data_IF_792083380395
#
_entry.id   IF_792083380395
#
_cell.length_a   1.000
_cell.length_b   1.000
_cell.length_c   1.000
_cell.angle_alpha   90.00
_cell.angle_beta   90.00
_cell.angle_gamma   90.00
#
_symmetry.space_group_name_H-M   'P 1'
#
loop_
_entity.id
_entity.type
_entity.pdbx_description
1 polymer ?
#
# COMPACT_ATOMS: atom_id res chain seq x y z
N UNK A 1 9.41 61.28 -13.78
CA UNK A 1 8.30 60.10 -14.65
C UNK A 1 8.47 58.82 -14.47
N UNK A 2 8.12 58.21 -13.36
CA UNK A 2 6.50 58.28 -13.87
C UNK A 2 6.77 57.35 -15.07
N UNK A 3 5.91 55.52 -15.22
CA UNK A 3 5.23 54.87 -14.33
C UNK A 3 5.40 54.09 -15.53
N UNK A 4 5.05 52.36 -14.32
CA UNK A 4 4.66 50.85 -15.38
C UNK A 4 4.87 49.83 -14.48
N UNK A 5 3.47 50.20 -13.47
CA UNK A 5 2.46 49.32 -12.77
C UNK A 5 2.65 48.48 -13.51
N UNK A 6 2.88 46.59 -12.70
CA UNK A 6 2.09 45.63 -12.58
C UNK A 6 2.25 45.51 -11.19
N UNK A 7 1.71 46.07 -10.07
CA UNK A 7 0.21 45.87 -9.15
C UNK A 7 -0.65 44.87 -9.61
N UNK A 8 -1.20 43.61 -9.50
CA UNK A 8 -1.32 43.17 -8.28
C UNK A 8 -1.69 41.61 -8.32
N UNK A 9 -1.69 40.89 -7.69
CA UNK A 9 -2.68 39.95 -6.84
C UNK A 9 -1.67 39.48 -5.69
N UNK A 10 -1.05 39.20 -5.78
CA UNK A 10 -0.23 38.34 -3.94
C UNK A 10 0.45 39.49 -2.96
N UNK A 11 0.17 40.28 -3.11
CA UNK A 11 0.67 41.36 -2.23
C UNK A 11 0.45 41.43 -0.67
N UNK A 12 -0.20 40.19 -0.32
CA UNK A 12 -1.45 39.70 1.43
C UNK A 12 -0.06 39.14 2.05
N UNK A 13 0.87 38.38 1.41
CA UNK A 13 2.52 37.65 1.91
C UNK A 13 3.42 38.95 2.48
N UNK A 14 2.97 39.28 3.50
CA UNK A 14 4.57 40.17 4.09
C UNK A 14 5.95 40.08 3.45
N UNK A 15 6.10 40.76 2.71
CA UNK A 15 7.93 41.13 2.10
C UNK A 15 8.77 40.64 2.91
N UNK A 16 8.32 40.85 4.45
CA UNK A 16 9.61 40.19 5.03
C UNK A 16 10.18 38.73 5.17
N UNK A 17 9.43 38.09 4.60
CA UNK A 17 9.76 36.44 4.04
C UNK A 17 10.86 36.67 3.18
N UNK A 18 11.19 37.67 2.22
CA UNK A 18 11.84 37.38 0.79
C UNK A 18 13.20 38.42 1.14
N UNK A 19 14.06 37.84 1.79
CA UNK A 19 15.24 38.07 1.74
C UNK A 19 16.35 38.61 2.68
N UNK A 20 16.37 38.51 3.64
CA UNK A 20 17.50 39.08 4.88
C UNK A 20 17.23 37.89 6.12
N UNK A 21 16.47 36.99 6.21
CA UNK A 21 16.17 36.62 7.63
C UNK A 21 16.26 34.82 7.16
N UNK A 22 16.90 34.25 6.20
CA UNK A 22 17.30 33.03 6.27
C UNK A 22 18.87 33.05 6.40
N UNK A 23 19.27 32.31 7.48
CA UNK A 23 20.80 32.53 7.18
C UNK A 23 21.60 31.28 6.92
N UNK A 24 20.95 30.08 6.69
CA UNK A 24 21.15 29.41 5.84
C UNK A 24 20.38 28.47 4.95
N UNK A 25 21.16 29.15 3.68
CA UNK A 25 20.55 28.34 2.36
C UNK A 25 19.84 26.91 1.83
N UNK A 26 20.30 25.99 2.65
CA UNK A 26 20.19 24.74 2.89
C UNK A 26 18.46 24.57 3.55
N UNK A 27 18.65 25.42 5.18
CA UNK A 27 17.09 25.16 5.64
C UNK A 27 15.78 25.58 4.64
N UNK A 28 16.23 26.80 3.73
CA UNK A 28 15.35 27.64 2.68
C UNK A 28 14.61 26.10 1.78
N UNK A 29 16.13 25.69 1.33
CA UNK A 29 15.90 23.87 0.55
C UNK A 29 14.84 23.55 0.48
N UNK A 30 15.07 22.78 2.32
CA UNK A 30 14.27 21.59 2.73
C UNK A 30 12.71 22.14 2.97
N UNK A 31 12.62 23.55 3.30
CA UNK A 31 10.82 24.08 3.36
C UNK A 31 10.65 23.91 2.04
N UNK A 32 11.42 24.13 0.88
CA UNK A 32 10.42 24.17 -0.23
C UNK A 32 10.27 22.78 -0.88
N UNK A 33 11.63 22.01 -0.88
CA UNK A 33 11.00 20.55 -0.89
C UNK A 33 10.07 19.44 -0.10
N UNK A 34 9.99 20.24 0.51
CA UNK A 34 8.54 19.38 1.53
C UNK A 34 6.93 19.83 1.69
N UNK A 35 7.31 21.55 0.67
CA UNK A 35 6.03 22.26 0.11
C UNK A 35 5.90 21.56 -1.29
N UNK A 36 7.01 21.36 -2.04
CA UNK A 36 6.38 20.87 -3.15
C UNK A 36 6.12 19.40 -3.13
N UNK A 37 6.80 18.32 -2.37
CA UNK A 37 6.34 16.76 -1.77
C UNK A 37 4.84 16.81 -1.28
N UNK A 38 4.59 17.96 -0.29
CA UNK A 38 2.98 17.69 0.43
C UNK A 38 2.30 18.17 -0.58
N UNK A 39 2.33 19.22 -1.38
CA UNK A 39 1.24 19.55 -2.25
C UNK A 39 1.26 18.63 -3.45
N UNK A 40 2.22 17.67 -3.93
CA UNK A 40 2.28 16.55 -4.88
C UNK A 40 1.29 15.75 -4.28
N UNK A 41 1.97 15.15 -3.23
CA UNK A 41 0.58 14.07 -2.26
C UNK A 41 -0.41 14.47 -2.36
N UNK A 42 -1.32 15.59 -1.66
CA UNK A 42 -2.38 16.19 -1.55
C UNK A 42 -2.86 15.95 -3.04
N UNK A 43 -2.31 16.62 -3.76
CA UNK A 43 -2.85 16.36 -5.72
C UNK A 43 -3.09 14.97 -5.99
N UNK A 44 -1.88 14.14 -5.66
CA UNK A 44 -2.42 12.80 -5.98
C UNK A 44 -3.87 12.34 -5.10
N UNK A 45 -3.91 12.48 -4.09
CA UNK A 45 -4.94 11.63 -2.96
C UNK A 45 -6.06 12.46 -3.46
N UNK A 46 -6.06 13.67 -4.05
CA UNK A 46 -7.32 14.59 -5.13
C UNK A 46 -7.93 13.81 -5.99
N UNK A 47 -6.68 13.07 -6.96
CA UNK A 47 -7.11 12.64 -7.81
C UNK A 47 -7.33 11.15 -8.07
N UNK A 48 -6.82 10.66 -7.31
CA UNK A 48 -7.19 9.32 -6.59
C UNK A 48 -8.66 9.14 -5.63
N UNK A 49 -9.34 10.43 -5.37
CA UNK A 49 -10.01 9.84 -4.59
C UNK A 49 -11.22 9.51 -5.48
N UNK A 50 -11.30 9.30 -6.96
CA UNK A 50 -12.71 9.24 -7.61
C UNK A 50 -12.04 7.49 -8.60
N UNK A 51 -11.26 7.09 -8.30
CA UNK A 51 -10.96 6.27 -9.23
C UNK A 51 -10.79 4.45 -8.54
N UNK A 52 -11.08 3.43 -8.77
CA UNK A 52 -11.11 1.89 -8.09
C UNK A 52 -9.57 1.99 -7.86
N UNK A 53 -9.26 1.59 -7.56
CA UNK A 53 -7.61 1.59 -6.70
C UNK A 53 -7.16 0.15 -6.74
N UNK A 54 -5.83 0.18 -6.94
CA UNK A 54 -5.15 -1.25 -6.92
C UNK A 54 -5.59 -2.17 -5.77
N UNK A 55 -6.07 -1.79 -4.86
CA UNK A 55 -6.17 -1.98 -3.36
C UNK A 55 -7.50 -2.22 -2.98
N UNK A 56 -8.84 -1.60 -3.96
CA UNK A 56 -10.23 -2.37 -3.67
C UNK A 56 -10.83 -3.54 -3.79
N UNK A 57 -9.31 -4.57 -3.54
CA UNK A 57 -9.62 -5.70 -3.57
C UNK A 57 -9.60 -6.64 -2.55
N UNK A 58 -9.11 -5.50 -1.16
CA UNK A 58 -8.77 -5.69 -0.08
C UNK A 58 -9.59 -4.57 0.91
N UNK A 59 -10.44 -4.27 1.36
CA UNK A 59 -10.65 -2.68 2.96
C UNK A 59 -9.53 -2.88 3.30
N UNK A 60 -9.41 -3.54 4.30
CA UNK A 60 -8.17 -3.10 5.10
C UNK A 60 -6.63 -2.83 4.96
N UNK A 61 -6.27 -2.66 3.67
CA UNK A 61 -5.17 -2.82 2.52
C UNK A 61 -5.59 -0.99 2.28
N UNK A 62 -6.55 -0.87 1.58
CA UNK A 62 -6.99 0.65 1.19
C UNK A 62 -7.20 1.59 2.61
N UNK A 63 -7.14 1.11 3.87
CA UNK A 63 -7.42 2.16 4.98
C UNK A 63 -6.26 2.11 5.41
N UNK A 64 -5.32 1.07 5.62
CA UNK A 64 -3.62 1.36 5.68
C UNK A 64 -2.81 2.51 5.07
N UNK A 65 -3.23 2.04 3.81
CA UNK A 65 -2.87 3.59 2.76
C UNK A 65 -3.26 4.83 2.97
N UNK A 66 -4.58 5.22 3.33
CA UNK A 66 -5.01 6.25 3.67
C UNK A 66 -4.77 6.81 4.42
N UNK A 67 -4.23 5.58 6.15
CA UNK A 67 -4.00 6.28 7.28
C UNK A 67 -2.58 6.99 7.21
N UNK A 68 -1.56 6.02 6.67
CA UNK A 68 -0.66 6.60 6.25
C UNK A 68 0.10 7.86 5.26
N UNK A 69 -1.06 7.61 4.21
CA UNK A 69 -0.88 8.99 3.98
C UNK A 69 -1.14 10.50 4.53
N UNK A 70 -2.70 10.14 5.01
CA UNK A 70 -3.14 11.48 6.23
C UNK A 70 -1.83 11.93 7.13
N UNK A 71 -1.49 10.77 7.66
CA UNK A 71 -0.31 10.78 8.82
C UNK A 71 1.39 11.24 8.23
N UNK A 72 1.41 10.87 6.52
CA UNK A 72 2.11 11.95 6.18
C UNK A 72 1.74 13.39 5.78
N UNK A 73 0.81 13.73 5.47
CA UNK A 73 0.47 14.71 5.27
C UNK A 73 0.36 15.66 6.05
N UNK A 74 0.30 15.33 7.21
CA UNK A 74 -0.02 16.09 8.49
C UNK A 74 1.44 16.16 9.13
N UNK A 75 2.11 14.89 9.29
CA UNK A 75 3.31 15.13 9.11
C UNK A 75 4.07 16.39 8.56
N UNK A 76 4.46 16.38 7.20
CA UNK A 76 4.91 17.40 6.44
C UNK A 76 4.53 18.79 7.03
N UNK A 77 3.15 18.84 7.02
CA UNK A 77 2.61 20.39 7.29
C UNK A 77 3.12 21.07 8.86
N UNK A 78 3.28 20.07 9.96
CA UNK A 78 3.95 20.39 11.14
C UNK A 78 5.16 20.44 11.15
N UNK A 79 5.74 19.70 9.94
CA UNK A 79 7.98 19.94 9.51
C UNK A 79 7.81 20.88 9.05
N UNK A 80 6.95 21.43 8.03
CA UNK A 80 7.40 23.17 7.73
C UNK A 80 6.84 24.03 8.77
N UNK A 81 5.97 23.41 9.53
CA UNK A 81 5.43 24.54 10.66
C UNK A 81 6.57 25.04 11.45
N UNK A 82 6.91 23.76 12.07
CA UNK A 82 8.50 23.87 12.76
C UNK A 82 9.91 24.35 12.28
N UNK A 83 10.00 24.18 11.00
CA UNK A 83 10.79 24.36 9.92
C UNK A 83 11.00 26.13 10.23
N UNK A 84 10.00 26.76 9.86
CA UNK A 84 9.06 27.88 9.65
C UNK A 84 9.52 28.83 11.67
N UNK A 85 8.99 27.99 12.45
CA UNK A 85 9.00 28.60 13.78
C UNK A 85 10.65 28.56 14.21
N UNK A 86 11.36 27.54 13.27
CA UNK A 86 12.90 27.77 14.01
C UNK A 86 13.56 28.54 13.29
N UNK A 87 13.38 29.00 12.02
CA UNK A 87 14.58 30.15 11.07
C UNK A 87 13.86 31.35 12.03
N UNK A 88 12.53 31.35 12.14
CA UNK A 88 11.82 32.81 12.38
C UNK A 88 12.43 33.40 13.46
N UNK A 89 13.01 32.44 14.47
CA UNK A 89 13.48 32.64 15.86
C UNK A 89 12.79 33.05 16.83
N UNK A 90 11.46 32.28 16.34
CA UNK A 90 9.91 32.71 17.89
C UNK A 90 10.16 32.32 18.53
N UNK A 91 9.87 33.25 20.21
CA UNK A 91 10.45 32.88 21.11
C UNK A 91 8.73 31.81 21.68
N UNK A 92 9.34 30.78 21.42
CA UNK A 92 7.87 29.74 21.43
C UNK A 92 8.42 29.15 23.33
N UNK A 93 6.85 28.99 23.91
CA UNK A 93 6.47 28.57 24.90
C UNK A 93 6.87 27.31 24.89
N UNK A 94 7.45 26.82 27.09
CA UNK A 94 8.33 25.84 27.07
C UNK A 94 7.63 24.20 26.49
N UNK A 95 6.34 24.84 26.32
CA UNK A 95 5.85 23.33 25.81
C UNK A 95 5.90 22.65 24.56
N UNK A 96 6.33 23.60 23.87
CA UNK A 96 7.19 23.11 22.40
C UNK A 96 8.01 22.01 22.65
N UNK A 97 8.84 22.09 23.43
CA UNK A 97 9.97 21.07 23.64
C UNK A 97 9.20 19.75 24.05
N UNK A 98 7.64 19.55 23.98
CA UNK A 98 7.12 17.96 23.70
C UNK A 98 6.69 18.04 22.26
N UNK A 99 6.60 18.83 21.30
CA UNK A 99 5.96 18.94 20.15
C UNK A 99 7.22 17.61 19.18
N UNK A 100 8.45 17.65 19.25
CA UNK A 100 8.96 16.14 18.98
C UNK A 100 8.01 15.08 18.66
N UNK A 101 7.57 14.21 20.06
CA UNK A 101 6.52 13.32 20.22
C UNK A 101 5.90 13.18 18.77
N UNK A 102 4.49 13.82 18.67
CA UNK A 102 3.32 13.96 18.03
C UNK A 102 3.93 13.71 16.71
N UNK A 103 5.11 14.35 16.15
CA UNK A 103 6.02 14.70 14.96
C UNK A 103 6.33 13.71 14.91
N UNK A 104 7.16 12.96 15.47
CA UNK A 104 7.93 11.40 15.68
C UNK A 104 6.90 10.84 15.61
N UNK A 105 5.94 10.28 15.97
CA UNK A 105 4.43 9.73 16.06
C UNK A 105 3.80 9.56 14.83
N UNK A 106 3.79 11.04 14.30
CA UNK A 106 3.43 10.98 12.89
C UNK A 106 3.90 10.02 11.57
N UNK A 107 5.27 10.54 12.09
CA UNK A 107 6.51 10.02 10.36
C UNK A 107 6.38 8.26 11.10
N UNK A 108 6.34 8.04 12.18
CA UNK A 108 6.55 6.37 12.46
C UNK A 108 5.04 5.71 12.13
N UNK A 109 3.79 6.41 12.28
CA UNK A 109 2.68 6.22 11.52
C UNK A 109 2.73 5.96 10.67
N UNK A 110 2.76 6.75 9.59
CA UNK A 110 3.05 7.18 8.19
C UNK A 110 4.21 6.37 7.45
N UNK A 111 5.10 6.20 8.09
CA UNK A 111 5.90 5.07 7.61
C UNK A 111 5.95 3.72 7.56
N UNK A 112 5.35 2.86 8.83
CA UNK A 112 4.87 1.80 9.21
C UNK A 112 3.99 1.93 8.41
N UNK A 113 3.17 2.21 8.07
CA UNK A 113 1.67 2.17 7.58
C UNK A 113 1.66 1.79 5.53
N UNK A 114 2.62 2.84 5.16
CA UNK A 114 3.03 2.61 3.82
C UNK A 114 3.89 1.36 3.65
N UNK A 115 4.83 0.87 4.06
CA UNK A 115 5.32 -0.07 4.47
C UNK A 115 4.64 -1.20 4.48
N UNK A 116 4.17 -1.70 5.31
CA UNK A 116 3.17 -2.87 5.91
C UNK A 116 2.13 -2.95 4.91
N UNK A 117 1.68 -1.71 4.37
CA UNK A 117 0.49 -1.86 3.46
C UNK A 117 1.28 -2.20 1.92
N UNK A 118 1.68 -1.93 1.32
CA UNK A 118 3.20 -1.92 0.41
C UNK A 118 3.28 -3.49 0.31
N UNK A 119 3.73 -4.25 1.30
CA UNK A 119 4.09 -5.50 1.37
C UNK A 119 2.77 -6.49 1.66
N UNK A 120 1.71 -5.82 2.09
CA UNK A 120 0.55 -6.75 2.97
C UNK A 120 -0.16 -6.90 0.76
N UNK A 121 -0.24 -5.75 0.31
CA UNK A 121 -0.59 -5.48 -0.96
C UNK A 121 0.15 -6.87 -2.20
N UNK A 122 1.34 -6.73 -2.10
CA UNK A 122 2.32 -7.27 -2.84
C UNK A 122 2.34 -9.20 -2.37
N UNK A 123 1.93 -9.63 -1.26
CA UNK A 123 1.75 -10.99 -1.01
C UNK A 123 0.40 -11.00 -1.26
N UNK A 124 -0.68 -10.50 -1.36
CA UNK A 124 -2.05 -10.78 -1.54
C UNK A 124 -2.12 -11.26 -3.32
N UNK A 125 -1.34 -10.31 -3.83
CA UNK A 125 -1.46 -10.91 -5.69
C UNK A 125 -0.59 -12.03 -5.78
N UNK A 126 0.72 -12.32 -4.94
CA UNK A 126 0.94 -13.36 -5.13
C UNK A 126 0.68 -14.74 -4.45
N UNK A 127 -0.35 -14.46 -3.42
CA UNK A 127 -1.61 -15.56 -2.73
C UNK A 127 -2.18 -15.88 -4.13
N UNK A 128 -2.19 -15.21 -5.03
CA UNK A 128 -3.63 -15.66 -6.22
C UNK A 128 -2.91 -16.49 -7.35
N UNK A 129 -1.65 -16.36 -7.28
CA UNK A 129 -0.27 -17.74 -7.61
C UNK A 129 -0.11 -18.75 -7.31
N UNK A 130 0.05 -18.61 -5.87
CA UNK A 130 0.67 -19.36 -4.91
C UNK A 130 0.11 -19.37 -3.38
N UNK A 131 -0.38 -20.49 -3.27
CA UNK A 131 -0.92 -21.38 -1.90
C UNK A 131 -0.16 -21.13 -0.52
N UNK A 132 1.59 -21.19 -1.10
CA UNK A 132 2.57 -21.46 0.19
C UNK A 132 2.64 -19.60 0.67
N UNK A 133 2.33 -18.87 -0.52
CA UNK A 133 2.08 -17.44 -0.22
C UNK A 133 1.63 -16.64 1.34
N UNK A 134 0.19 -17.70 1.99
CA UNK A 134 -0.06 -17.63 3.36
C UNK A 134 1.38 -17.87 4.12
N UNK A 135 2.23 -18.16 4.42
CA UNK A 135 3.35 -18.47 5.34
C UNK A 135 3.80 -16.84 4.75
N UNK A 136 3.94 -16.21 3.79
CA UNK A 136 4.48 -15.31 4.00
C UNK A 136 3.93 -13.84 4.41
N UNK A 137 2.24 -14.26 4.10
CA UNK A 137 1.59 -13.35 5.04
C UNK A 137 1.36 -13.53 6.47
N UNK A 138 1.69 -14.67 6.96
CA UNK A 138 1.81 -14.76 8.60
C UNK A 138 3.12 -13.92 8.90
N UNK A 139 4.57 -14.00 8.17
CA UNK A 139 5.34 -13.69 8.65
C UNK A 139 5.62 -11.90 8.39
N UNK A 140 4.65 -11.26 7.41
CA UNK A 140 4.36 -10.22 7.48
C UNK A 140 3.55 -9.33 8.53
N UNK A 141 2.69 -10.23 9.29
CA UNK A 141 1.83 -9.99 10.40
C UNK A 141 3.16 -9.79 11.07
N UNK A 142 3.72 -10.94 12.06
CA UNK A 142 4.74 -11.14 12.78
C UNK A 142 5.67 -9.53 12.73
N UNK A 143 6.24 -9.38 10.96
CA UNK A 143 7.29 -8.05 10.99
C UNK A 143 6.73 -6.66 11.15
N UNK A 144 5.08 -6.39 11.07
CA UNK A 144 4.39 -5.65 11.33
C UNK A 144 3.70 -5.87 12.56
N UNK A 145 3.83 -6.28 13.41
CA UNK A 145 3.56 -6.34 15.09
C UNK A 145 5.13 -6.30 15.67
N UNK A 146 5.88 -6.28 14.92
CA UNK A 146 7.62 -5.72 15.74
C UNK A 146 8.18 -4.42 15.21
N UNK A 147 7.33 -3.77 14.22
CA UNK A 147 7.74 -2.50 13.54
C UNK A 147 6.52 -1.85 14.30
N UNK A 148 5.62 -2.46 14.98
CA UNK A 148 4.64 -1.53 15.78
C UNK A 148 5.32 -1.62 17.15
N UNK A 149 5.42 -2.58 17.22
CA UNK A 149 6.46 -2.75 18.93
C UNK A 149 7.64 -1.28 18.89
N UNK A 150 8.46 -2.12 18.00
CA UNK A 150 9.45 -0.47 18.21
C UNK A 150 9.62 0.76 17.71
N UNK A 151 8.36 1.05 17.11
CA UNK A 151 7.55 2.27 17.30
C UNK A 151 7.17 3.14 18.66
N UNK A 152 6.34 1.97 19.08
CA UNK A 152 6.16 2.12 20.59
C UNK A 152 6.63 2.39 21.72
N UNK A 153 8.45 1.69 21.49
CA UNK A 153 9.34 1.72 22.83
C UNK A 153 10.24 3.28 22.18
N UNK A 154 10.25 3.40 20.89
CA UNK A 154 10.91 4.68 20.51
C UNK A 154 10.61 5.90 20.82
N UNK A 155 9.18 5.77 20.62
CA UNK A 155 8.23 6.82 20.96
C UNK A 155 8.13 7.32 22.45
N UNK A 156 7.71 5.82 23.85
CA UNK A 156 8.06 6.16 24.52
C UNK A 156 9.78 6.61 25.53
N UNK A 157 10.38 5.44 24.82
CA UNK A 157 11.71 6.49 25.47
C UNK A 157 12.25 7.93 24.53
N UNK A 158 11.68 8.32 23.92
CA UNK A 158 11.44 10.01 23.62
C UNK A 158 10.52 10.69 24.43
N UNK A 159 9.92 10.17 24.86
CA UNK A 159 9.00 10.87 25.87
C UNK A 159 9.67 11.07 27.46
N UNK A 160 9.78 10.10 27.50
CA UNK A 160 10.58 9.46 28.89
C UNK A 160 11.87 10.76 28.88
N UNK A 161 12.75 10.68 27.67
CA UNK A 161 13.79 11.91 27.17
C UNK A 161 13.44 13.52 27.92
N UNK A 162 12.25 13.56 26.59
CA UNK A 162 11.32 14.82 27.57
C UNK A 162 11.60 15.58 28.64
N UNK A 163 10.48 14.27 29.19
CA UNK A 163 10.33 14.94 30.59
C UNK A 163 11.61 14.61 31.68
N UNK A 164 12.75 14.11 31.50
CA UNK A 164 13.70 14.01 31.81
C UNK A 164 14.10 15.54 31.82
N UNK A 165 14.25 15.94 30.62
CA UNK A 165 14.88 17.41 30.40
C UNK A 165 13.72 18.58 30.87
N UNK A 166 12.47 18.31 31.27
CA UNK A 166 12.31 18.84 31.61
C UNK A 166 12.27 19.23 33.43
N UNK A 167 13.04 18.29 33.93
CA UNK A 167 12.93 17.77 35.02
C UNK A 167 14.77 18.18 35.52
N UNK A 168 15.02 19.21 34.85
CA UNK A 168 16.80 19.51 35.00
C UNK A 168 17.45 18.36 35.24
N UNK A 169 17.45 17.15 34.90
CA UNK A 169 18.28 16.29 34.84
C UNK A 169 19.87 16.25 34.38
N UNK A 170 20.87 15.35 35.15
CA UNK A 170 21.82 15.30 35.27
C UNK A 170 21.98 14.73 33.66
N UNK A 171 23.20 15.11 32.84
CA UNK A 171 23.73 14.52 31.61
C UNK A 171 23.77 13.35 31.49
N UNK A 172 24.53 12.53 32.48
CA UNK A 172 24.34 11.02 32.28
C UNK A 172 23.08 10.48 32.71
N UNK A 173 22.03 10.81 33.39
CA UNK A 173 20.65 10.62 33.13
C UNK A 173 19.93 10.84 32.08
N UNK A 174 20.13 12.17 31.19
CA UNK A 174 20.09 12.11 29.49
C UNK A 174 20.06 10.99 28.83
N UNK A 175 21.46 10.69 28.43
CA UNK A 175 22.37 10.07 27.94
C UNK A 175 21.48 8.31 28.24
N UNK A 176 21.59 8.29 29.51
CA UNK A 176 20.90 6.70 29.72
C UNK A 176 19.47 6.54 29.09
N UNK A 177 18.70 7.61 28.65
CA UNK A 177 17.55 7.49 27.83
C UNK A 177 17.33 7.36 26.35
N UNK A 178 18.70 8.58 25.98
CA UNK A 178 18.76 8.57 24.46
C UNK A 178 19.13 7.71 23.66
N UNK A 179 20.38 6.57 24.22
CA UNK A 179 20.64 5.37 23.83
C UNK A 179 19.87 4.27 23.55
N UNK A 180 18.86 3.55 24.33
CA UNK A 180 18.05 2.49 23.71
C UNK A 180 16.86 3.45 22.60
N UNK A 181 16.76 4.97 22.89
CA UNK A 181 15.75 5.44 21.91
C UNK A 181 16.33 5.35 20.64
N UNK A 182 17.56 5.44 20.05
CA UNK A 182 18.51 5.27 19.22
C UNK A 182 18.18 3.94 18.13
N UNK A 183 18.95 3.03 19.54
CA UNK A 183 18.54 1.68 18.70
C UNK A 183 17.17 0.93 18.51
N UNK A 184 15.94 1.40 19.26
CA UNK A 184 14.61 1.11 19.04
C UNK A 184 14.30 2.04 17.39
N UNK A 185 14.75 3.35 17.13
CA UNK A 185 15.17 3.91 15.90
C UNK A 185 15.81 2.66 14.97
N UNK A 186 16.84 2.68 14.82
CA UNK A 186 17.46 1.94 14.14
C UNK A 186 16.84 0.39 14.34
N UNK A 187 16.42 -0.36 14.68
CA UNK A 187 15.56 -1.82 14.67
C UNK A 187 14.34 -1.02 13.77
N UNK A 188 13.48 -0.24 13.90
CA UNK A 188 12.25 0.38 12.76
C UNK A 188 12.87 0.15 11.76
N UNK A 189 13.63 1.07 11.44
CA UNK A 189 14.71 1.36 10.14
C UNK A 189 14.97 -0.08 9.08
N UNK A 190 15.64 -0.91 10.33
CA UNK A 190 15.66 -1.92 9.73
C UNK A 190 14.77 -3.35 9.45
N UNK A 191 13.95 -2.89 10.45
CA UNK A 191 12.56 -3.89 9.73
C UNK A 191 11.99 -3.31 8.85
N UNK A 192 11.82 -1.88 8.54
CA UNK A 192 11.24 -1.19 7.28
C UNK A 192 11.91 -1.84 6.09
N UNK A 193 13.49 -1.60 5.98
CA UNK A 193 14.43 -2.29 5.26
C UNK A 193 14.03 -4.43 4.62
N UNK A 194 13.74 -4.45 5.63
CA UNK A 194 13.39 -5.89 5.39
C UNK A 194 12.54 -6.26 4.97
N UNK A 195 11.39 -5.63 5.12
CA UNK A 195 9.61 -5.70 4.45
C UNK A 195 10.14 -5.08 2.76
N UNK A 196 10.18 -3.86 3.01
CA UNK A 196 10.87 -3.60 1.10
C UNK A 196 11.23 -4.61 1.01
N UNK A 197 12.49 -5.05 0.68
CA UNK A 197 13.06 -5.99 0.42
C UNK A 197 12.35 -7.28 -0.37
N UNK A 198 11.90 -8.15 0.95
CA UNK A 198 10.86 -9.03 0.73
C UNK A 198 9.80 -9.04 -0.29
N UNK A 199 9.32 -7.22 0.13
CA UNK A 199 8.08 -7.05 -0.84
C UNK A 199 8.40 -6.98 -2.15
N UNK A 200 9.84 -6.57 -2.60
CA UNK A 200 10.52 -6.18 -3.79
C UNK A 200 10.78 -7.80 -4.46
N UNK A 201 11.20 -8.38 -3.43
CA UNK A 201 11.64 -10.26 -4.04
C UNK A 201 10.19 -10.70 -4.53
N UNK A 202 9.13 -10.53 -3.74
CA UNK A 202 7.49 -11.30 -3.74
C UNK A 202 7.26 -10.35 -4.98
N UNK A 203 7.31 -9.19 -5.36
CA UNK A 203 6.66 -8.83 -6.43
C UNK A 203 7.26 -8.96 -8.30
N UNK A 204 8.63 -8.84 -7.38
CA UNK A 204 9.64 -10.03 -8.81
C UNK A 204 9.51 -11.54 -8.96
N UNK A 205 8.88 -12.15 -7.99
CA UNK A 205 8.59 -13.71 -8.30
C UNK A 205 7.54 -13.66 -9.03
N UNK A 206 6.41 -13.00 -8.49
CA UNK A 206 4.85 -12.98 -9.36
C UNK A 206 4.82 -12.17 -10.46
N UNK A 207 5.78 -11.24 -10.57
CA UNK A 207 6.75 -10.94 -12.36
C UNK A 207 6.72 -11.93 -12.83
N UNK A 208 7.76 -13.02 -12.95
CA UNK A 208 8.09 -13.84 -13.40
C UNK A 208 6.82 -15.00 -13.78
N UNK A 209 6.27 -15.25 -12.54
CA UNK A 209 5.38 -16.56 -12.81
C UNK A 209 4.35 -15.79 -13.92
N UNK A 210 3.89 -14.73 -14.05
CA UNK A 210 3.21 -14.48 -14.71
C UNK A 210 3.45 -14.01 -16.40
N UNK A 211 4.79 -13.62 -16.54
CA UNK A 211 5.86 -13.64 -17.82
C UNK A 211 6.04 -15.42 -18.20
N UNK A 212 6.30 -16.41 -17.62
CA UNK A 212 6.11 -17.22 -17.77
C UNK A 212 5.22 -18.22 -18.29
N UNK A 213 3.64 -17.65 -17.59
CA UNK A 213 2.50 -18.18 -17.97
C UNK A 213 1.77 -17.48 -18.91
N UNK A 214 1.85 -16.29 -19.55
CA UNK A 214 1.73 -15.75 -20.41
C UNK A 214 2.54 -15.23 -21.86
N UNK A 215 4.02 -14.94 -21.44
CA UNK A 215 4.58 -14.37 -21.94
C UNK A 215 5.19 -13.07 -21.97
N UNK A 216 3.77 -12.08 -21.86
CA UNK A 216 3.56 -10.20 -21.12
C UNK A 216 3.39 -10.32 -20.07
N UNK A 217 3.86 -8.75 -19.29
CA UNK A 217 3.92 -8.77 -18.21
C UNK A 217 2.50 -7.88 -18.01
N UNK A 218 1.47 -8.37 -17.34
CA UNK A 218 0.35 -7.18 -16.97
C UNK A 218 0.75 -5.90 -16.72
N UNK A 219 0.28 -4.84 -16.63
CA UNK A 219 0.56 -3.68 -16.32
C UNK A 219 0.63 -3.50 -15.11
N UNK A 220 -0.41 -4.40 -13.57
CA UNK A 220 -0.45 -4.25 -12.50
C UNK A 220 0.46 -4.87 -12.06
N UNK A 221 1.35 -5.56 -12.71
CA UNK A 221 2.05 -6.44 -11.78
C UNK A 221 3.88 -5.88 -11.97
N UNK A 222 3.96 -5.31 -13.49
CA UNK A 222 5.06 -3.69 -13.42
C UNK A 222 4.62 -3.07 -12.73
N UNK A 223 3.87 -2.49 -12.47
CA UNK A 223 3.64 -1.04 -11.30
C UNK A 223 3.97 -1.72 -9.62
N UNK A 224 3.35 -2.94 -9.88
CA UNK A 224 3.45 -3.19 -8.48
C UNK A 224 5.16 -3.79 -7.94
N UNK A 225 5.75 -4.21 -8.81
CA UNK A 225 7.25 -4.26 -8.81
C UNK A 225 8.16 -3.02 -8.41
N UNK A 226 7.53 -1.86 -9.10
CA UNK A 226 8.23 -0.67 -9.57
C UNK A 226 7.88 0.01 -8.41
N UNK A 227 6.98 -0.54 -7.78
CA UNK A 227 6.26 0.14 -6.65
C UNK A 227 6.80 -0.18 -5.13
N UNK A 228 7.05 -1.51 -5.10
CA UNK A 228 7.75 -2.16 -4.02
C UNK A 228 9.03 -1.77 -3.84
N UNK A 229 9.57 -1.90 -5.64
CA UNK A 229 11.33 -1.74 -5.52
C UNK A 229 11.60 0.21 -5.26
N UNK A 230 10.66 0.82 -5.61
CA UNK A 230 10.62 2.24 -4.91
C UNK A 230 10.65 2.68 -3.78
N UNK A 231 9.77 1.92 -2.92
CA UNK A 231 9.54 1.45 -1.89
C UNK A 231 10.67 0.54 -0.94
N UNK A 232 11.33 0.25 -1.68
CA UNK A 232 12.96 -0.34 -1.44
C UNK A 232 14.17 0.93 -0.81
N UNK A 233 14.25 1.69 -2.28
CA UNK A 233 15.35 2.23 -2.10
C UNK A 233 14.83 3.27 -1.07
N UNK A 234 13.10 3.82 -0.99
CA UNK A 234 13.19 4.57 -0.05
C UNK A 234 13.31 3.69 1.67
N UNK A 235 13.10 3.18 2.17
CA UNK A 235 13.59 2.74 3.56
C UNK A 235 15.11 2.38 3.72
N UNK A 236 15.75 2.14 1.87
CA UNK A 236 17.52 1.93 1.97
C UNK A 236 18.42 3.36 2.50
N UNK A 237 17.33 4.07 2.02
CA UNK A 237 17.62 6.01 2.02
C UNK A 237 18.20 6.30 3.62
N UNK A 238 16.65 5.70 4.28
CA UNK A 238 16.77 6.01 5.85
C UNK A 238 17.24 5.11 6.76
N UNK A 239 17.49 4.01 6.50
CA UNK A 239 18.26 2.89 7.30
C UNK A 239 19.86 3.23 7.30
N UNK A 240 20.49 3.72 5.98
CA UNK A 240 21.66 4.07 5.64
C UNK A 240 22.22 5.86 6.13
N UNK A 241 20.83 6.35 6.62
CA UNK A 241 21.39 7.50 6.91
C UNK A 241 21.08 7.37 8.53
N UNK A 242 20.37 6.43 9.22
CA UNK A 242 20.64 6.30 10.47
C UNK A 242 21.86 5.44 11.22
N UNK A 243 22.39 4.64 9.91
CA UNK A 243 23.57 3.82 10.55
C UNK A 243 24.64 4.48 10.71
N UNK A 244 24.51 5.51 9.66
CA UNK A 244 25.83 6.60 9.63
C UNK A 244 25.89 7.13 10.64
N UNK A 245 24.66 7.85 11.14
CA UNK A 245 24.28 8.32 12.75
C UNK A 245 24.86 7.57 13.86
N UNK A 246 24.48 6.18 13.57
CA UNK A 246 24.99 5.01 14.84
C UNK A 246 25.99 5.09 15.04
N UNK A 247 26.68 4.57 13.66
CA UNK A 247 28.49 4.22 13.31
C UNK A 247 29.40 5.75 13.95
N UNK A 248 29.05 6.57 14.22
CA UNK A 248 29.48 7.57 14.94
C UNK A 248 30.90 8.67 13.78
N UNK A 249 30.52 7.91 12.22
CA UNK A 249 31.08 8.56 11.46
C UNK A 249 30.42 10.13 11.46
N UNK A 250 31.27 11.01 11.67
CA UNK A 250 30.64 12.61 12.02
C UNK A 250 29.94 13.49 10.74
N UNK A 251 29.00 13.72 11.28
CA UNK A 251 28.07 15.23 10.64
C UNK A 251 28.23 14.65 9.12
N UNK A 252 27.31 14.15 8.30
CA UNK A 252 27.07 13.97 7.32
C UNK A 252 26.99 15.77 6.70
N UNK A 253 28.09 15.37 5.33
CA UNK A 253 28.21 16.54 4.80
C UNK A 253 27.24 17.55 4.57
N UNK A 254 27.55 19.00 4.71
CA UNK A 254 26.54 19.95 5.22
C UNK A 254 25.15 19.62 3.87
N UNK A 255 25.53 19.13 2.91
CA UNK A 255 24.49 19.11 1.78
C UNK A 255 23.31 17.59 1.99
N UNK A 256 24.18 16.84 2.46
CA UNK A 256 23.08 15.24 2.86
C UNK A 256 22.38 15.29 3.18
N UNK A 257 21.43 16.01 4.00
CA UNK A 257 20.61 16.30 4.36
C UNK A 257 19.17 16.20 3.52
N UNK A 258 19.81 17.81 3.48
CA UNK A 258 18.56 17.80 1.77
C UNK A 258 18.88 16.89 0.05
N UNK A 259 20.02 16.35 0.33
CA UNK A 259 20.05 15.26 -0.44
C UNK A 259 19.11 13.95 -0.61
N UNK A 260 19.34 13.15 0.92
CA UNK A 260 18.39 12.58 1.68
C UNK A 260 16.94 13.02 1.29
N UNK A 261 16.49 14.30 1.55
CA UNK A 261 15.17 14.66 1.73
C UNK A 261 14.53 14.56 0.06
N UNK A 262 15.52 15.24 -0.55
CA UNK A 262 15.21 14.47 -2.34
C UNK A 262 15.31 13.41 -2.34
N UNK A 263 15.69 12.59 -2.43
CA UNK A 263 15.52 11.31 -2.68
C UNK A 263 14.64 10.46 -1.66
N UNK A 264 14.62 10.89 -0.69
CA UNK A 264 13.46 10.25 0.38
C UNK A 264 11.84 10.60 -0.61
N UNK A 265 11.33 11.85 -0.97
CA UNK A 265 10.45 12.47 -0.93
C UNK A 265 9.90 11.90 -2.73
N UNK A 266 11.25 11.65 -3.74
CA UNK A 266 11.04 11.18 -4.57
C UNK A 266 10.71 9.73 -4.93
N UNK A 267 11.56 9.21 -4.21
CA UNK A 267 10.75 7.66 -4.41
C UNK A 267 9.71 6.97 -3.51
N UNK A 268 9.28 8.13 -2.37
CA UNK A 268 8.26 7.53 -1.89
C UNK A 268 6.68 8.19 -2.69
N UNK A 269 7.01 9.84 -3.73
CA UNK A 269 6.21 9.75 -4.44
C UNK A 269 5.82 9.05 -5.51
N UNK A 270 7.06 8.38 -6.14
CA UNK A 270 6.98 7.58 -7.11
C UNK A 270 6.15 5.87 -6.86
N UNK A 271 6.50 5.87 -5.93
CA UNK A 271 5.99 4.19 -4.96
C UNK A 271 4.20 4.86 -4.75
N UNK A 272 4.21 5.99 -4.52
CA UNK A 272 2.74 6.25 -4.16
C UNK A 272 1.79 6.74 -5.48
N UNK A 273 2.36 6.95 -6.20
CA UNK A 273 1.87 7.38 -7.68
C UNK A 273 1.52 6.02 -8.39
N UNK A 274 2.56 4.90 -8.40
CA UNK A 274 2.77 3.20 -8.75
C UNK A 274 0.85 3.01 -8.50
N UNK A 275 1.20 2.78 -6.61
CA UNK A 275 0.36 1.86 -5.90
C UNK A 275 -1.04 2.89 -6.48
N UNK A 276 -1.52 4.10 -6.23
CA UNK A 276 -2.79 4.58 -6.49
C UNK A 276 -3.29 5.13 -7.61
N UNK A 277 -2.35 5.30 -8.90
CA UNK A 277 -3.02 4.90 -10.18
C UNK A 277 -3.46 3.57 -10.83
N UNK A 278 -4.75 3.96 -11.18
CA UNK A 278 -5.59 2.89 -11.80
C UNK A 278 -4.84 2.78 -12.72
N UNK A 279 -4.98 1.51 -13.62
CA UNK A 279 -4.76 1.59 -15.27
C UNK A 279 -6.14 1.49 -15.61
N UNK A 280 -6.29 2.72 -16.10
CA UNK A 280 -7.55 2.68 -17.22
C UNK A 280 -7.55 1.43 -18.62
N UNK A 281 -6.75 0.89 -18.89
CA UNK A 281 -6.35 -0.71 -19.03
C UNK A 281 -7.33 -2.08 -18.74
N UNK A 282 -7.53 -2.11 -17.34
CA UNK A 282 -8.52 -2.70 -16.99
C UNK A 282 -9.82 -2.41 -16.94
N UNK A 283 -9.85 -1.40 -17.19
CA UNK A 283 -11.72 -0.97 -17.20
C UNK A 283 -12.20 -1.21 -18.62
N UNK A 284 -11.25 -1.62 -19.56
CA UNK A 284 -11.89 -2.49 -21.20
C UNK A 284 -12.09 -3.77 -20.10
N UNK A 285 -11.51 -4.45 -19.61
CA UNK A 285 -11.85 -6.20 -19.27
C UNK A 285 -12.96 -5.66 -18.01
N UNK A 286 -13.10 -4.44 -17.11
CA UNK A 286 -14.00 -4.49 -16.24
C UNK A 286 -15.08 -3.80 -16.40
N UNK A 287 -15.23 -2.80 -17.88
CA UNK A 287 -15.98 -2.48 -18.70
C UNK A 287 -17.33 -3.08 -19.26
N UNK A 288 -15.96 -4.89 -19.39
CA UNK A 288 -16.89 -5.60 -19.78
C UNK A 288 -17.43 -6.01 -19.40
N UNK A 289 -17.45 -6.17 -17.09
CA UNK A 289 -18.26 -6.52 -16.05
C UNK A 289 -19.02 -5.40 -15.63
N UNK A 290 -19.00 -4.14 -16.75
CA UNK A 290 -20.11 -3.38 -16.25
C UNK A 290 -21.19 -2.86 -17.13
N UNK A 291 -20.97 -2.94 -18.21
CA UNK A 291 -21.77 -3.12 -19.54
C UNK A 291 -22.32 -3.98 -18.80
N UNK A 292 -23.84 -3.80 -18.54
CA UNK A 292 -24.63 -5.13 -18.31
C UNK A 292 -24.62 -5.87 -19.75
N UNK A 293 -24.09 -7.28 -19.46
CA UNK A 293 -24.67 -8.40 -20.69
C UNK A 293 -25.74 -8.26 -21.42
N UNK A 294 -25.53 -8.05 -22.86
CA UNK A 294 -26.45 -7.90 -23.75
C UNK A 294 -27.65 -8.45 -23.04
N UNK A 295 -29.16 -8.21 -23.67
CA UNK A 295 -29.90 -8.26 -22.90
C UNK A 295 -30.63 -9.91 -23.29
N UNK A 296 -29.97 -10.31 -24.48
CA UNK A 296 -29.91 -11.60 -25.58
C UNK A 296 -28.74 -12.71 -24.68
N UNK A 297 -27.90 -12.15 -24.02
CA UNK A 297 -26.79 -13.39 -23.45
C UNK A 297 -27.18 -13.17 -21.86
N UNK A 298 -27.75 -12.66 -21.36
CA UNK A 298 -28.77 -12.49 -20.11
C UNK A 298 -29.09 -14.10 -19.36
N UNK A 299 -30.05 -14.71 -20.43
CA UNK A 299 -30.75 -15.57 -20.00
C UNK A 299 -29.81 -17.00 -20.14
N UNK A 300 -28.87 -17.18 -21.47
CA UNK A 300 -27.69 -18.11 -21.24
C UNK A 300 -26.86 -17.87 -20.24
N UNK A 301 -26.53 -16.56 -19.54
CA UNK A 301 -25.39 -16.50 -17.89
C UNK A 301 -26.65 -17.31 -16.69
N UNK A 302 -27.51 -16.84 -16.97
CA UNK A 302 -28.22 -17.56 -15.93
C UNK A 302 -28.53 -19.32 -15.80
N UNK A 303 -28.65 -19.56 -16.88
CA UNK A 303 -28.56 -20.93 -17.45
C UNK A 303 -27.08 -21.62 -16.44
N UNK A 304 -26.05 -21.17 -17.50
CA UNK A 304 -24.86 -21.35 -17.25
C UNK A 304 -24.30 -21.57 -15.62
N UNK A 305 -25.39 -20.81 -14.62
CA UNK A 305 -24.71 -20.28 -13.27
C UNK A 305 -26.24 -21.45 -12.64
N UNK A 306 -26.77 -22.02 -13.32
CA UNK A 306 -28.35 -22.83 -12.59
C UNK A 306 -27.46 -23.76 -12.88
N UNK A 307 -26.74 -24.48 -13.89
CA UNK A 307 -25.89 -25.81 -14.32
C UNK A 307 -25.52 -26.13 -13.63
N UNK A 308 -24.12 -25.13 -13.05
CA UNK A 308 -22.94 -25.14 -12.13
C UNK A 308 -23.73 -25.47 -10.85
N UNK A 309 -24.56 -24.48 -10.44
CA UNK A 309 -25.07 -24.56 -9.14
C UNK A 309 -25.67 -26.53 -8.99
N UNK A 310 -26.40 -26.68 -9.71
CA UNK A 310 -26.63 -27.74 -10.09
C UNK A 310 -25.75 -29.17 -10.13
N UNK A 311 -24.49 -28.70 -10.64
CA UNK A 311 -23.58 -29.21 -10.76
C UNK A 311 -22.90 -29.51 -9.16
N UNK A 312 -22.86 -28.77 -8.87
CA UNK A 312 -21.73 -28.52 -7.27
C UNK A 312 -22.56 -29.01 -6.38
N UNK A 313 -23.90 -29.14 -6.00
CA UNK A 313 -25.26 -29.81 -5.30
C UNK A 313 -25.39 -31.35 -5.57
N UNK A 314 -24.56 -31.91 -6.87
CA UNK A 314 -24.93 -33.44 -7.18
C UNK A 314 -23.82 -33.67 -6.95
N UNK A 315 -22.02 -33.09 -7.20
CA UNK A 315 -21.22 -33.70 -7.01
C UNK A 315 -20.95 -33.43 -5.27
N UNK A 316 -21.71 -32.85 -4.67
CA UNK A 316 -21.67 -32.37 -3.30
C UNK A 316 -22.64 -33.90 -2.68
N UNK A 317 -23.82 -34.34 -3.11
CA UNK A 317 -24.76 -35.53 -2.76
C UNK A 317 -24.04 -36.97 -3.26
N UNK A 318 -23.29 -36.93 -4.14
CA UNK A 318 -22.84 -38.29 -4.56
C UNK A 318 -21.49 -38.49 -3.83
N UNK A 319 -20.70 -37.42 -3.40
CA UNK A 319 -19.41 -37.41 -2.72
C UNK A 319 -19.55 -37.35 -1.19
N UNK A 320 -20.66 -37.18 -0.80
CA UNK A 320 -21.02 -37.55 0.73
C UNK A 320 -21.55 -38.52 1.10
N UNK A 321 -22.15 -39.39 0.00
CA UNK A 321 -22.69 -40.78 0.38
C UNK A 321 -21.76 -41.81 0.05
N UNK A 322 -21.04 -41.64 0.11
CA UNK A 322 -19.52 -42.80 0.14
C UNK A 322 -18.00 -42.21 0.78
N UNK A 323 -18.22 -41.39 1.65
CA UNK A 323 -16.80 -41.02 2.48
C UNK A 323 -17.70 -40.84 3.75
N UNK A 324 -16.74 -41.69 4.70
CA UNK A 324 -16.58 -40.70 5.66
C UNK A 324 -15.93 -39.48 6.36
N UNK A 325 -15.03 -38.59 4.91
CA UNK A 325 -14.89 -37.24 5.27
C UNK A 325 -15.25 -36.69 3.83
N UNK A 326 -16.24 -35.39 3.87
CA UNK A 326 -16.49 -34.73 2.53
C UNK A 326 -15.43 -34.46 2.11
N UNK A 327 -14.94 -34.27 1.21
CA UNK A 327 -13.57 -33.43 -0.10
C UNK A 327 -14.09 -32.13 0.45
N UNK A 328 -12.60 -31.00 0.75
CA UNK A 328 -12.90 -29.59 0.70
C UNK A 328 -13.96 -28.94 -0.70
N UNK A 329 -14.74 -28.06 -0.80
CA UNK A 329 -15.43 -27.18 -1.89
C UNK A 329 -14.31 -26.58 -2.92
N UNK A 330 -13.30 -26.24 -2.49
CA UNK A 330 -12.33 -26.15 -3.29
C UNK A 330 -11.96 -27.09 -5.13
N UNK A 331 -11.94 -28.45 -3.83
CA UNK A 331 -11.52 -29.13 -5.08
C UNK A 331 -12.60 -29.58 -5.97
N UNK A 332 -14.27 -29.42 -5.41
CA UNK A 332 -15.14 -29.42 -6.27
C UNK A 332 -15.37 -28.31 -7.27
N UNK A 333 -14.95 -27.23 -7.07
CA UNK A 333 -14.51 -25.94 -7.70
C UNK A 333 -13.14 -26.15 -8.47
N UNK A 334 -12.17 -26.96 -8.28
CA UNK A 334 -10.97 -26.87 -9.01
C UNK A 334 -11.55 -27.76 -10.51
N UNK A 335 -12.01 -29.31 -9.98
CA UNK A 335 -12.85 -29.89 -11.45
C UNK A 335 -13.79 -29.23 -12.17
N UNK A 336 -14.68 -28.22 -11.65
CA UNK A 336 -15.57 -27.31 -12.46
C UNK A 336 -14.88 -26.31 -13.43
N UNK A 337 -13.78 -25.78 -12.89
CA UNK A 337 -12.77 -24.91 -13.67
C UNK A 337 -12.10 -25.72 -14.97
N UNK A 338 -11.47 -27.21 -14.57
CA UNK A 338 -10.92 -27.66 -15.40
C UNK A 338 -11.99 -28.64 -16.45
N UNK A 339 -12.60 -28.91 -16.34
CA UNK A 339 -14.15 -28.81 -17.41
C UNK A 339 -16.11 -28.59 -17.45
N UNK A 340 -15.46 -27.24 -17.80
CA UNK A 340 -16.95 -26.28 -17.66
C UNK A 340 -17.70 -26.88 -18.54
N UNK A 341 -17.63 -27.38 -19.61
CA UNK A 341 -18.64 -28.01 -20.52
C UNK A 341 -19.52 -29.39 -19.87
N UNK A 342 -19.02 -30.03 -18.70
CA UNK A 342 -19.19 -31.43 -18.30
C UNK A 342 -20.38 -30.86 -17.76
N UNK A 343 -20.73 -29.65 -17.20
CA UNK A 343 -21.96 -29.02 -16.59
C UNK A 343 -22.74 -28.61 -17.29
N UNK A 344 -22.92 -28.47 -18.64
CA UNK A 344 -23.90 -27.80 -19.35
C UNK A 344 -24.64 -29.12 -19.97
N UNK A 345 -25.77 -29.21 -20.00
CA UNK A 345 -26.85 -29.95 -21.08
C UNK A 345 -26.81 -29.45 -22.44
N UNK A 346 -26.80 -29.92 -23.32
CA UNK A 346 -26.77 -30.32 -24.72
C UNK A 346 -27.27 -29.13 -25.69
N UNK A 347 -28.22 -28.61 -24.97
CA UNK A 347 -28.42 -27.39 -25.74
C UNK A 347 -28.19 -26.57 -25.42
N UNK A 348 -27.52 -26.34 -24.45
CA UNK A 348 -26.69 -24.83 -23.79
C UNK A 348 -25.10 -24.92 -24.52
N UNK A 349 -24.56 -26.09 -24.59
CA UNK A 349 -23.46 -26.24 -25.60
C UNK A 349 -23.72 -25.79 -26.91
N UNK A 350 -24.80 -26.16 -27.22
CA UNK A 350 -25.43 -25.86 -28.96
C UNK A 350 -25.48 -24.35 -28.87
N UNK A 351 -26.18 -23.41 -27.86
CA UNK A 351 -26.42 -22.20 -27.85
C UNK A 351 -25.27 -21.57 -27.80
N UNK A 352 -24.02 -22.18 -27.08
CA UNK A 352 -22.77 -21.62 -27.32
C UNK A 352 -22.04 -21.49 -28.59
N UNK A 353 -22.29 -22.71 -28.73
CA UNK A 353 -21.33 -22.73 -30.73
C UNK A 353 -22.11 -21.33 -31.67
N UNK A 354 -23.25 -21.38 -31.77
CA UNK A 354 -23.97 -20.22 -32.28
C UNK A 354 -23.59 -19.01 -31.79
N UNK A 355 -23.17 -18.61 -30.91
CA UNK A 355 -22.23 -17.17 -30.32
C UNK A 355 -21.54 -16.64 -31.11
N UNK A 356 -21.09 -15.56 -31.53
CA UNK A 356 -19.69 -15.06 -31.77
C UNK A 356 -18.60 -14.74 -30.83
N UNK A 357 -17.41 -14.72 -31.45
CA UNK A 357 -16.31 -14.99 -30.06
C UNK A 357 -16.48 -14.12 -29.62
N UNK A 358 -16.61 -13.20 -29.77
CA UNK A 358 -16.71 -11.63 -29.19
C UNK A 358 -18.09 -12.12 -27.59
N UNK A 359 -18.79 -12.56 -27.99
CA UNK A 359 -20.21 -13.08 -26.65
C UNK A 359 -19.80 -13.97 -25.92
N UNK A 360 -19.07 -15.36 -26.73
CA UNK A 360 -18.58 -15.97 -25.87
C UNK A 360 -17.93 -15.65 -25.15
N UNK A 361 -16.40 -15.16 -25.45
CA UNK A 361 -15.34 -14.54 -24.49
C UNK A 361 -16.29 -13.66 -23.36
N UNK A 362 -17.07 -12.86 -23.43
CA UNK A 362 -17.92 -12.09 -22.61
C UNK A 362 -18.70 -12.80 -21.66
N UNK A 363 -19.27 -13.82 -22.07
CA UNK A 363 -19.84 -15.16 -21.48
C UNK A 363 -19.14 -15.43 -20.31
N UNK A 364 -18.00 -16.12 -20.86
CA UNK A 364 -16.74 -17.24 -20.02
C UNK A 364 -15.77 -16.78 -19.18
N UNK A 365 -15.76 -14.92 -19.38
CA UNK A 365 -15.24 -14.47 -18.37
C UNK A 365 -16.20 -14.09 -17.13
N UNK A 366 -17.73 -14.06 -17.52
CA UNK A 366 -18.20 -13.39 -16.50
C UNK A 366 -18.58 -15.42 -15.23
N UNK A 367 -18.67 -16.16 -16.40
CA UNK A 367 -18.67 -17.33 -15.79
C UNK A 367 -17.72 -17.65 -14.82
N UNK A 368 -16.43 -17.38 -15.62
CA UNK A 368 -15.21 -17.38 -14.51
C UNK A 368 -14.89 -16.37 -13.39
N UNK A 369 -15.93 -15.63 -13.02
CA UNK A 369 -15.83 -14.74 -12.70
C UNK A 369 -16.49 -14.85 -11.00
N UNK A 370 -17.88 -15.73 -12.00
CA UNK A 370 -18.74 -16.22 -10.52
C UNK A 370 -17.91 -17.73 -10.07
N UNK A 371 -17.41 -18.70 -10.98
CA UNK A 371 -16.63 -19.79 -10.05
C UNK A 371 -15.40 -18.97 -9.00
N UNK A 372 -14.76 -17.67 -9.56
CA UNK A 372 -14.20 -17.38 -8.62
C UNK A 372 -14.73 -17.16 -7.73
N UNK A 373 -15.43 -15.81 -7.68
CA UNK A 373 -16.41 -15.78 -6.25
C UNK A 373 -16.87 -16.78 -5.30
N UNK A 374 -17.38 -17.81 -5.79
CA UNK A 374 -17.40 -19.11 -5.19
C UNK A 374 -16.44 -19.72 -4.37
N UNK A 375 -15.07 -20.21 -5.13
CA UNK A 375 -14.46 -20.12 -4.62
C UNK A 375 -13.75 -19.45 -2.61
N UNK A 376 -13.59 -17.76 -3.76
CA UNK A 376 -13.31 -17.35 -2.60
C UNK A 376 -14.38 -16.85 -1.53
N UNK A 377 -15.63 -17.22 -1.46
CA UNK A 377 -16.36 -17.09 -0.62
C UNK A 377 -16.55 -18.65 0.30
N UNK A 378 -16.67 -19.64 -0.52
CA UNK A 378 -17.00 -20.91 0.15
C UNK A 378 -15.80 -21.94 0.28
N UNK A 379 -14.39 -21.48 -0.72
CA UNK A 379 -13.42 -22.93 -0.66
C UNK A 379 -12.81 -23.23 0.10
N UNK A 380 -12.60 -22.40 1.57
CA UNK A 380 -12.03 -23.06 2.70
C UNK A 380 -13.34 -23.87 3.25
N UNK A 381 -14.34 -23.70 3.03
CA UNK A 381 -15.84 -24.56 3.80
C UNK A 381 -15.67 -26.19 3.42
N UNK A 382 -15.83 -26.63 4.44
CA UNK A 382 -16.18 -28.50 4.08
C UNK A 382 -17.98 -28.71 3.30
N UNK A 383 -18.04 -29.58 2.46
CA UNK A 383 -19.26 -29.56 1.72
C UNK A 383 -20.49 -29.55 2.22
N UNK A 384 -20.53 -30.55 3.43
CA UNK A 384 -21.28 -30.75 4.34
C UNK A 384 -22.05 -29.44 5.21
N UNK A 385 -21.44 -28.19 5.04
CA UNK A 385 -21.81 -26.87 5.38
C UNK A 385 -22.38 -26.32 4.46
N UNK A 386 -22.00 -26.53 3.03
CA UNK A 386 -21.74 -25.80 2.24
C UNK A 386 -23.50 -26.48 1.40
N UNK A 387 -23.83 -27.32 1.69
CA UNK A 387 -24.62 -27.97 0.65
C UNK A 387 -25.88 -27.14 1.21
N UNK A 388 -26.08 -26.73 2.62
CA UNK A 388 -27.11 -26.06 3.10
C UNK A 388 -27.44 -24.61 2.66
N UNK A 389 -26.21 -23.82 2.48
CA UNK A 389 -26.37 -22.54 2.02
C UNK A 389 -26.17 -21.96 0.52
N UNK A 390 -25.71 -22.94 -0.13
CA UNK A 390 -25.62 -23.04 -1.57
C UNK A 390 -27.01 -23.21 -2.11
#
# INVERSE_FOLDING_TARGET
MSDGKIVSSLSWLPTRLAGSLFKDKSTLGQIVADIVALGAIICLLIVTTGRKQIFDVNPPSARGLRIGISALILWYALTIIDLFLHEARVSVPYNYFLIDVPISALKLCAEGFLVATTYRIVVLHLQQHIRKAKVALILGEVLILALLATAVYSLGSLMARQIVWLQLADEKMRNSFAWPQRRFEAAFYCIQFCMGFLATVFAGINAWMIHDVHAELTAITHRLFWAAFSMWIWCTSEMAFVLKYQLGQHLPAKNTGLARDTIYDFFLLVSLILLTFDAKSNNRQRSGYRAGLPAHLRPLLADMTAACRAHIVEQLRTRTGDLEKPPPFADVIRDLRRNPSATFHRGLVEDRRELDIHALRMLDERYTAFVTELDTRYGDLRCTRVAREV
#
